data_IF_080385294412
#
_entry.id   IF_080385294412
#
_cell.length_a   1.000
_cell.length_b   1.000
_cell.length_c   1.000
_cell.angle_alpha   90.00
_cell.angle_beta   90.00
_cell.angle_gamma   90.00
#
_symmetry.space_group_name_H-M   'P 1'
#
loop_
_entity.id
_entity.type
_entity.pdbx_description
1 polymer ?
#
# COMPACT_ATOMS: atom_id res chain seq x y z
N UNK A 1 18.74 6.64 26.23
CA UNK A 1 17.83 7.72 26.04
C UNK A 1 16.88 8.06 25.23
N UNK A 2 15.71 8.68 25.03
CA UNK A 2 14.75 8.35 24.20
C UNK A 2 14.34 9.96 23.36
N UNK A 3 13.92 9.64 22.24
CA UNK A 3 13.96 11.20 21.36
C UNK A 3 12.27 11.29 21.39
N UNK A 4 11.86 12.89 21.78
CA UNK A 4 10.57 13.12 21.75
C UNK A 4 10.12 14.36 20.91
N UNK A 5 8.83 14.69 20.58
CA UNK A 5 8.63 15.98 19.97
C UNK A 5 8.48 17.19 20.75
N UNK A 6 7.93 18.59 20.61
CA UNK A 6 8.16 19.28 21.38
C UNK A 6 6.29 19.17 22.53
N UNK A 7 5.69 17.87 21.92
CA UNK A 7 4.75 17.88 23.06
C UNK A 7 4.80 16.32 23.41
N UNK A 8 5.66 16.44 23.84
CA UNK A 8 6.11 14.83 24.65
C UNK A 8 6.04 13.78 23.82
N UNK A 9 5.56 13.40 22.37
CA UNK A 9 5.32 11.90 21.89
C UNK A 9 6.82 11.56 21.39
N UNK A 10 6.83 10.10 22.03
CA UNK A 10 7.59 9.55 21.26
C UNK A 10 8.50 8.93 20.27
N UNK A 11 9.10 10.05 19.57
CA UNK A 11 9.32 9.34 18.22
C UNK A 11 10.66 8.40 18.07
N UNK A 12 11.68 7.98 18.77
CA UNK A 12 12.02 6.91 18.77
C UNK A 12 12.67 6.41 20.47
N UNK A 13 12.92 5.08 20.30
CA UNK A 13 13.08 4.71 21.76
C UNK A 13 12.05 4.24 22.83
N UNK A 14 10.76 3.76 21.92
CA UNK A 14 9.52 3.48 22.41
C UNK A 14 10.06 1.98 23.23
N UNK A 15 10.59 0.81 23.12
CA UNK A 15 11.25 -0.09 23.70
C UNK A 15 11.75 0.13 25.11
N UNK A 16 12.77 1.20 24.36
CA UNK A 16 13.25 1.40 26.01
C UNK A 16 12.67 2.62 27.00
N UNK A 17 11.54 2.77 26.57
CA UNK A 17 10.81 3.53 27.58
C UNK A 17 9.76 2.33 27.99
N UNK A 18 9.29 1.75 27.50
CA UNK A 18 8.57 0.47 28.32
C UNK A 18 9.47 0.15 29.49
N UNK A 19 10.59 -0.64 28.82
CA UNK A 19 11.50 -1.21 29.86
C UNK A 19 12.37 -0.72 30.83
N UNK A 20 12.41 1.31 31.08
CA UNK A 20 12.57 1.80 31.96
C UNK A 20 11.34 1.97 32.84
N UNK A 21 10.18 2.24 32.68
CA UNK A 21 9.04 2.12 32.76
C UNK A 21 9.00 0.99 33.89
N UNK A 22 8.92 -0.18 33.27
CA UNK A 22 9.08 -0.86 34.38
C UNK A 22 9.93 -1.52 35.31
N UNK A 23 11.44 -0.89 34.83
CA UNK A 23 11.80 -1.23 36.24
C UNK A 23 12.02 0.24 36.62
N UNK A 24 10.92 0.89 36.69
CA UNK A 24 11.21 2.30 37.66
C UNK A 24 12.15 2.88 37.58
N UNK A 25 13.37 3.18 36.50
CA UNK A 25 14.59 3.78 36.22
C UNK A 25 13.84 5.15 35.65
N UNK A 26 14.97 6.03 36.23
CA UNK A 26 14.96 7.53 35.87
C UNK A 26 14.55 8.01 33.91
N UNK A 27 13.82 8.43 33.77
CA UNK A 27 13.52 8.35 31.83
C UNK A 27 14.59 9.38 31.85
N UNK A 28 15.51 9.48 31.00
CA UNK A 28 16.20 10.57 29.99
C UNK A 28 15.83 10.68 28.83
N UNK A 29 15.41 12.24 28.01
CA UNK A 29 15.05 12.33 26.74
C UNK A 29 15.23 13.50 26.63
N UNK A 30 15.50 13.55 24.43
CA UNK A 30 16.16 15.00 24.42
C UNK A 30 14.73 15.31 23.51
N UNK A 31 14.17 16.52 23.29
CA UNK A 31 13.53 17.49 22.18
C UNK A 31 13.81 17.51 20.94
N UNK A 32 13.18 16.94 19.91
CA UNK A 32 13.45 18.00 18.95
C UNK A 32 12.38 18.11 18.29
N UNK A 33 12.73 19.39 17.22
CA UNK A 33 11.66 20.08 16.77
C UNK A 33 10.86 19.28 15.56
N UNK A 34 9.34 19.36 16.30
CA UNK A 34 8.06 18.98 15.16
C UNK A 34 8.61 18.92 13.68
N UNK A 35 9.04 19.81 12.79
CA UNK A 35 9.22 20.34 11.77
C UNK A 35 10.27 19.08 11.07
N UNK A 36 11.61 18.56 12.00
CA UNK A 36 12.59 17.36 11.97
C UNK A 36 11.74 16.36 11.64
N UNK A 37 10.73 15.97 13.04
CA UNK A 37 10.20 14.75 13.24
C UNK A 37 10.29 13.86 12.58
N UNK A 38 9.49 14.07 11.28
CA UNK A 38 9.25 12.95 10.39
C UNK A 38 10.40 12.66 9.70
N UNK A 39 11.40 13.77 9.48
CA UNK A 39 12.29 13.19 8.51
C UNK A 39 13.47 12.39 9.40
N UNK A 40 13.59 13.33 10.83
CA UNK A 40 14.31 12.03 11.78
C UNK A 40 13.78 10.52 11.97
N UNK A 41 12.48 10.51 12.03
CA UNK A 41 12.05 9.18 12.29
C UNK A 41 12.10 7.93 10.78
N UNK A 42 12.11 8.65 9.59
CA UNK A 42 12.26 8.38 8.66
C UNK A 42 13.81 7.87 8.41
N UNK A 43 14.61 8.66 9.03
CA UNK A 43 16.27 8.52 8.67
C UNK A 43 16.76 7.53 9.55
N UNK A 44 16.39 7.46 11.06
CA UNK A 44 16.48 6.65 12.02
C UNK A 44 16.53 5.12 11.48
N UNK A 45 14.97 4.94 10.99
CA UNK A 45 14.69 3.98 10.32
C UNK A 45 15.19 3.37 9.55
N UNK A 46 15.47 4.21 8.36
CA UNK A 46 16.27 3.55 7.23
C UNK A 46 17.75 3.52 7.62
N UNK A 47 18.68 4.05 8.42
CA UNK A 47 20.21 3.71 9.34
C UNK A 47 20.09 2.80 9.84
N UNK A 48 19.38 2.12 10.25
CA UNK A 48 18.82 1.01 11.27
C UNK A 48 18.40 -0.22 10.44
N UNK A 49 17.70 -0.20 9.51
CA UNK A 49 16.54 -1.32 8.87
C UNK A 49 15.75 -0.37 7.98
N UNK A 50 16.07 -0.52 7.05
CA UNK A 50 15.55 -0.32 5.33
C UNK A 50 14.15 -0.18 5.51
N UNK A 51 13.10 0.20 6.23
CA UNK A 51 11.70 0.19 6.25
C UNK A 51 10.72 -0.87 4.93
N UNK A 52 10.09 -1.56 5.22
CA UNK A 52 9.25 -2.38 3.85
C UNK A 52 8.26 -1.42 3.35
N UNK A 53 7.54 -1.54 2.41
CA UNK A 53 6.77 -0.59 1.81
C UNK A 53 5.66 -0.86 2.60
N UNK A 54 5.14 -2.06 3.66
CA UNK A 54 3.75 -2.11 4.78
C UNK A 54 4.48 -1.02 5.58
N UNK A 55 5.29 -0.74 6.52
CA UNK A 55 5.89 -0.13 7.22
C UNK A 55 5.53 1.38 7.04
N UNK A 56 6.09 1.57 6.12
CA UNK A 56 6.30 3.52 5.40
C UNK A 56 4.17 3.45 5.01
N UNK A 57 3.44 2.30 4.71
CA UNK A 57 1.99 2.14 4.73
C UNK A 57 1.39 2.52 5.70
N UNK A 58 2.07 2.28 6.77
CA UNK A 58 1.43 2.03 8.27
C UNK A 58 1.32 3.72 8.69
N UNK A 59 2.66 3.72 8.31
CA UNK A 59 3.06 5.16 9.10
C UNK A 59 1.90 6.28 8.71
N UNK A 60 2.27 6.23 7.51
CA UNK A 60 1.53 7.32 6.86
C UNK A 60 0.01 7.45 6.90
N UNK A 61 -0.90 6.32 6.60
CA UNK A 61 -1.87 6.00 7.04
C UNK A 61 -2.15 6.63 8.40
N UNK A 62 -1.65 5.61 9.39
CA UNK A 62 -1.57 6.73 10.52
C UNK A 62 -1.53 7.97 10.71
N UNK A 63 -0.52 8.77 10.22
CA UNK A 63 -0.50 10.58 10.46
C UNK A 63 -2.22 10.92 9.51
N UNK A 64 -2.57 10.44 8.30
CA UNK A 64 -3.54 10.66 7.81
C UNK A 64 -4.65 10.70 8.64
N UNK A 65 -4.52 10.10 9.22
CA UNK A 65 -5.96 9.75 10.18
C UNK A 65 -5.91 10.50 11.25
N UNK A 66 -4.45 10.99 11.64
CA UNK A 66 -4.70 11.97 12.84
C UNK A 66 -4.72 13.37 12.60
N UNK A 67 -4.54 14.14 10.81
CA UNK A 67 -4.24 15.05 10.89
C UNK A 67 -6.43 15.36 9.93
N UNK A 68 -6.84 14.34 9.65
CA UNK A 68 -8.06 14.44 9.57
C UNK A 68 -9.01 13.27 10.07
N UNK A 69 -9.32 13.51 11.23
CA UNK A 69 -10.29 12.02 11.59
C UNK A 69 -11.55 11.93 11.25
N UNK A 70 -12.13 12.82 10.83
CA UNK A 70 -13.03 12.80 10.44
C UNK A 70 -13.64 12.31 8.81
N UNK A 71 -11.93 12.33 7.45
CA UNK A 71 -12.36 12.00 6.47
C UNK A 71 -10.88 11.56 5.89
N UNK A 72 -10.28 10.63 6.87
CA UNK A 72 -9.15 10.03 7.02
C UNK A 72 -9.12 8.84 5.92
N UNK A 73 -10.55 8.13 5.72
CA UNK A 73 -10.79 6.86 4.52
C UNK A 73 -11.37 7.31 3.51
N UNK A 74 -10.80 8.85 2.97
CA UNK A 74 -10.67 9.38 1.57
C UNK A 74 -9.11 9.15 1.35
N UNK A 75 -8.22 9.78 2.20
CA UNK A 75 -7.23 9.47 1.93
C UNK A 75 -6.16 8.71 1.17
N UNK A 76 -5.18 9.31 0.58
CA UNK A 76 -4.97 8.33 -0.45
C UNK A 76 -3.90 6.95 0.23
N UNK A 77 -3.39 7.37 1.34
CA UNK A 77 -2.77 6.11 2.08
C UNK A 77 -3.59 5.09 2.63
N UNK A 78 -4.86 5.25 3.47
CA UNK A 78 -5.83 4.71 3.66
C UNK A 78 -5.95 3.99 2.67
N UNK A 79 -6.88 4.40 1.45
CA UNK A 79 -7.45 4.02 0.46
C UNK A 79 -6.35 2.77 -0.03
N UNK A 80 -5.09 3.00 -0.14
CA UNK A 80 -4.04 1.98 -0.49
C UNK A 80 -3.72 0.74 0.60
N UNK A 81 -3.78 0.98 2.12
CA UNK A 81 -4.05 0.30 3.13
C UNK A 81 -5.19 -0.66 3.02
N UNK A 82 -5.96 -0.38 2.32
CA UNK A 82 -7.58 -0.92 2.34
C UNK A 82 -7.73 -1.65 1.17
N UNK A 83 -7.01 -1.47 0.19
CA UNK A 83 -6.76 -2.38 -0.60
C UNK A 83 -5.60 -3.25 -0.35
N UNK A 84 -4.52 -3.05 0.14
CA UNK A 84 -3.98 -4.37 0.46
C UNK A 84 -3.87 -5.05 1.80
N UNK A 85 -5.37 -4.99 2.55
CA UNK A 85 -6.37 -5.56 3.57
C UNK A 85 -6.73 -6.57 2.91
N UNK A 86 -7.33 -6.29 0.87
CA UNK A 86 -7.80 -7.36 0.17
C UNK A 86 -6.60 -8.29 -0.52
N UNK A 87 -5.68 -8.11 -0.16
CA UNK A 87 -4.52 -8.87 -0.74
C UNK A 87 -3.96 -8.58 -2.09
N UNK A 88 -4.46 -7.59 -2.89
CA UNK A 88 -3.91 -6.92 -3.89
C UNK A 88 -2.39 -6.53 -3.11
N UNK A 89 -1.53 -6.94 -4.05
CA UNK A 89 -0.48 -6.65 -4.44
C UNK A 89 0.19 -5.04 -4.37
N UNK A 90 0.99 -4.51 -3.46
CA UNK A 90 1.73 -3.19 -3.62
C UNK A 90 2.19 -3.16 -4.94
N UNK A 91 2.59 -3.60 -6.22
CA UNK A 91 3.02 -3.31 -7.33
C UNK A 91 1.89 -2.87 -7.97
N UNK A 92 0.85 -3.65 -8.01
CA UNK A 92 -0.49 -3.48 -8.56
C UNK A 92 -1.26 -2.14 -8.28
N UNK A 93 -1.01 -2.11 -6.86
CA UNK A 93 -1.51 -0.59 -6.58
C UNK A 93 -0.74 0.18 -6.96
N UNK A 94 0.50 0.70 -7.44
CA UNK A 94 1.01 1.61 -7.88
C UNK A 94 0.97 1.75 -9.15
N UNK A 95 0.55 0.36 -9.60
CA UNK A 95 0.39 0.44 -11.52
C UNK A 95 -1.42 1.09 -11.83
N UNK A 96 -2.20 0.59 -11.06
CA UNK A 96 -3.49 1.01 -10.66
C UNK A 96 -3.57 2.93 -10.74
N UNK A 97 -2.71 3.24 -9.71
CA UNK A 97 -2.70 5.06 -9.43
C UNK A 97 -1.86 5.48 -10.63
N UNK A 98 -0.77 5.29 -10.91
CA UNK A 98 0.36 5.83 -12.06
C UNK A 98 0.32 5.13 -13.47
N UNK A 99 -0.76 4.23 -13.47
CA UNK A 99 -0.76 3.34 -15.43
C UNK A 99 0.61 3.54 -15.61
N UNK A 100 1.84 3.36 -14.25
CA UNK A 100 2.94 2.71 -14.70
C UNK A 100 3.64 2.54 -13.65
N UNK A 101 5.45 1.53 -13.41
CA UNK A 101 5.83 1.09 -12.76
C UNK A 101 7.29 1.70 -12.04
N UNK A 102 6.94 2.85 -12.77
CA UNK A 102 8.25 3.57 -12.88
C UNK A 102 8.91 3.69 -11.24
N UNK A 103 10.28 4.03 -11.06
CA UNK A 103 10.70 4.39 -9.86
C UNK A 103 10.48 4.94 -8.48
N UNK A 104 10.20 6.14 -9.36
CA UNK A 104 10.27 7.55 -9.05
C UNK A 104 8.56 7.31 -7.87
N UNK A 105 7.45 6.54 -8.50
CA UNK A 105 6.26 6.45 -7.71
C UNK A 105 6.38 5.54 -6.61
N UNK A 106 7.58 4.77 -6.40
CA UNK A 106 7.54 3.84 -5.41
C UNK A 106 9.23 4.87 -4.15
N UNK A 107 9.67 5.42 -4.74
CA UNK A 107 10.38 6.59 -4.11
C UNK A 107 9.30 7.59 -3.28
N UNK A 108 8.39 8.13 -4.22
CA UNK A 108 7.48 8.82 -4.12
C UNK A 108 6.64 8.26 -2.84
N UNK A 109 6.29 7.11 -2.69
CA UNK A 109 5.21 6.59 -1.72
C UNK A 109 6.19 6.50 -0.68
N UNK A 110 7.37 6.19 -0.47
CA UNK A 110 8.44 6.10 0.80
C UNK A 110 8.57 7.25 1.46
N UNK A 111 8.17 8.75 0.83
CA UNK A 111 8.38 10.08 1.01
C UNK A 111 7.36 10.76 0.60
N UNK A 112 6.05 9.95 1.54
CA UNK A 112 5.15 10.61 2.08
C UNK A 112 3.69 11.16 0.46
N UNK A 113 4.39 11.15 -0.06
CA UNK A 113 3.84 11.61 -1.48
C UNK A 113 3.03 10.69 -2.37
N UNK A 114 2.04 10.07 -1.99
CA UNK A 114 0.91 8.94 -2.06
C UNK A 114 0.07 10.04 -3.24
N UNK A 115 -0.62 9.70 -4.31
CA UNK A 115 -1.30 10.97 -4.89
C UNK A 115 -2.37 10.09 -5.73
N UNK A 116 -3.75 9.78 -5.43
CA UNK A 116 -4.71 8.98 -6.07
C UNK A 116 -5.53 9.85 -6.93
N UNK A 117 -5.38 10.80 -8.40
CA UNK A 117 -5.93 11.25 -9.30
C UNK A 117 -7.16 11.20 -9.65
N UNK A 118 -7.48 10.07 -9.78
CA UNK A 118 -9.35 9.35 -9.39
C UNK A 118 -9.58 8.49 -8.80
N UNK A 119 -9.70 8.73 -8.23
CA UNK A 119 -10.33 8.15 -6.97
C UNK A 119 -11.32 6.81 -6.74
N UNK A 120 -12.32 7.57 -7.64
CA UNK A 120 -13.64 6.62 -8.01
C UNK A 120 -13.03 5.67 -9.22
N UNK A 121 -12.33 5.94 -9.90
CA UNK A 121 -11.69 4.32 -10.89
C UNK A 121 -10.84 3.45 -10.10
N UNK A 122 -10.12 4.24 -9.22
CA UNK A 122 -8.74 3.98 -8.15
C UNK A 122 -10.11 2.57 -7.49
N UNK A 123 -11.27 3.01 -6.77
CA UNK A 123 -12.04 2.25 -5.68
C UNK A 123 -12.93 0.62 -6.82
N UNK A 124 -13.06 1.99 -8.22
CA UNK A 124 -13.83 0.78 -8.84
C UNK A 124 -12.89 -0.74 -9.21
N UNK A 125 -11.50 0.07 -9.67
CA UNK A 125 -10.61 -1.14 -10.11
C UNK A 125 -10.06 -2.16 -9.16
N UNK A 126 -10.17 -1.70 -7.76
CA UNK A 126 -10.43 -2.34 -6.42
C UNK A 126 -10.83 -2.76 -5.99
N UNK A 127 -12.40 -2.74 -6.84
CA UNK A 127 -13.27 -3.65 -6.34
C UNK A 127 -13.57 -4.62 -7.29
N UNK A 128 -12.97 -4.74 -8.91
CA UNK A 128 -13.24 -5.69 -9.66
C UNK A 128 -12.14 -6.89 -9.67
N UNK A 129 -10.81 -6.26 -8.87
CA UNK A 129 -9.69 -7.30 -8.37
C UNK A 129 -9.96 -7.88 -7.51
N UNK A 130 -10.65 -7.34 -6.64
CA UNK A 130 -11.41 -8.23 -5.79
C UNK A 130 -12.45 -9.18 -5.60
N UNK A 131 -13.80 -8.85 -6.52
CA UNK A 131 -14.54 -9.91 -7.31
C UNK A 131 -13.95 -10.37 -8.13
N UNK A 132 -12.88 -10.33 -8.67
CA UNK A 132 -12.00 -11.36 -9.72
C UNK A 132 -11.31 -12.47 -8.55
N UNK A 133 -10.42 -12.11 -7.52
CA UNK A 133 -9.92 -12.98 -6.66
C UNK A 133 -11.18 -14.09 -5.74
N UNK A 134 -12.40 -13.70 -5.72
CA UNK A 134 -13.21 -14.29 -5.06
C UNK A 134 -13.99 -15.53 -6.17
N UNK A 135 -13.87 -14.75 -7.12
CA UNK A 135 -14.14 -15.63 -8.32
C UNK A 135 -13.10 -17.23 -8.65
N UNK A 136 -11.90 -16.61 -8.51
CA UNK A 136 -10.93 -17.45 -9.04
C UNK A 136 -9.42 -17.49 -8.54
N UNK A 137 -8.96 -18.24 -7.80
CA UNK A 137 -7.70 -18.52 -7.26
C UNK A 137 -6.42 -17.61 -7.83
N UNK A 138 -6.49 -17.85 -9.05
CA UNK A 138 -5.25 -17.40 -10.47
C UNK A 138 -5.68 -16.21 -9.86
N UNK A 139 -6.31 -15.31 -9.59
CA UNK A 139 -6.31 -13.61 -9.55
C UNK A 139 -6.09 -13.26 -8.46
N UNK A 140 -5.06 -13.94 -7.32
CA UNK A 140 -4.48 -13.96 -6.23
C UNK A 140 -3.41 -13.66 -6.51
N UNK A 141 -2.69 -14.37 -7.43
CA UNK A 141 -1.49 -14.50 -7.90
C UNK A 141 -0.66 -13.29 -8.37
N UNK A 142 0.36 -12.78 -8.18
CA UNK A 142 0.89 -11.10 -8.37
C UNK A 142 0.87 -10.76 -9.51
N UNK A 143 1.41 -11.99 -11.03
CA UNK A 143 1.17 -11.64 -12.10
C UNK A 143 0.24 -11.51 -12.83
N UNK A 144 -0.82 -12.37 -12.57
CA UNK A 144 -2.33 -12.33 -12.69
C UNK A 144 -2.58 -10.79 -12.51
N UNK A 145 -2.56 -10.08 -11.19
CA UNK A 145 -2.98 -8.87 -10.95
C UNK A 145 -2.47 -8.27 -11.44
N UNK A 146 -1.10 -8.07 -12.10
CA UNK A 146 -0.20 -7.08 -12.80
C UNK A 146 -0.58 -7.14 -13.92
N UNK A 147 -1.14 -8.20 -14.43
CA UNK A 147 -1.50 -8.16 -16.46
C UNK A 147 -3.00 -7.41 -15.98
N UNK A 148 -4.33 -8.00 -14.98
CA UNK A 148 -5.10 -7.36 -15.05
C UNK A 148 -5.12 -5.82 -15.31
N UNK A 149 -4.05 -5.18 -14.27
CA UNK A 149 -3.97 -4.01 -13.88
C UNK A 149 -3.78 -2.76 -16.31
N UNK A 150 -3.06 -4.17 -16.74
CA UNK A 150 -3.08 -3.72 -18.42
C UNK A 150 -4.75 -3.35 -19.01
N UNK A 151 -4.68 -3.96 -18.79
CA UNK A 151 -6.52 -4.42 -19.12
C UNK A 151 -7.31 -2.92 -18.79
N UNK A 152 -7.00 -2.89 -17.21
CA UNK A 152 -7.93 -2.11 -16.42
C UNK A 152 -7.59 -0.35 -16.57
N UNK A 153 -6.59 -0.28 -17.61
CA UNK A 153 -5.81 1.06 -17.68
C UNK A 153 -6.69 1.12 -19.98
N UNK A 154 -6.41 0.31 -19.98
CA UNK A 154 -7.78 0.39 -21.17
C UNK A 154 -8.90 0.52 -20.90
N UNK A 155 -9.32 1.35 -22.04
CA UNK A 155 -11.15 1.76 -22.00
C UNK A 155 -11.75 0.86 -22.50
N UNK A 156 -11.11 0.13 -23.33
CA UNK A 156 -12.28 -0.71 -23.62
C UNK A 156 -12.15 -2.45 -22.77
N UNK A 157 -11.38 -2.23 -22.61
CA UNK A 157 -11.85 -3.74 -21.11
C UNK A 157 -12.92 -3.80 -20.51
N UNK A 158 -13.79 -4.87 -20.81
CA UNK A 158 -14.98 -4.81 -20.71
C UNK A 158 -14.71 -6.22 -19.64
N UNK A 159 -15.14 -5.24 -18.38
CA UNK A 159 -15.01 -6.30 -16.77
C UNK A 159 -16.19 -7.37 -16.47
N UNK A 160 -17.14 -6.72 -17.26
CA UNK A 160 -18.43 -7.84 -17.04
C UNK A 160 -18.54 -9.21 -17.70
N UNK A 161 -17.73 -9.04 -19.11
CA UNK A 161 -17.78 -10.21 -20.22
C UNK A 161 -16.30 -10.77 -19.07
N UNK A 162 -15.50 -10.59 -18.67
CA UNK A 162 -14.37 -11.00 -18.13
C UNK A 162 -14.48 -11.72 -16.83
N UNK A 163 -15.44 -11.15 -16.05
CA UNK A 163 -15.82 -12.24 -14.96
C UNK A 163 -17.03 -13.18 -15.08
N UNK A 164 -17.85 -13.19 -16.48
CA UNK A 164 -18.67 -14.31 -17.03
C UNK A 164 -17.96 -14.94 -17.82
N UNK A 165 -16.63 -14.73 -18.77
CA UNK A 165 -15.76 -16.12 -18.53
C UNK A 165 -14.91 -16.67 -17.97
N UNK A 166 -14.51 -15.76 -16.92
CA UNK A 166 -14.04 -16.59 -15.87
C UNK A 166 -14.66 -17.71 -15.16
N UNK A 167 -15.71 -17.45 -15.12
CA UNK A 167 -17.46 -18.52 -14.36
C UNK A 167 -16.81 -19.60 -15.32
N UNK A 168 -17.17 -19.29 -16.57
CA UNK A 168 -17.80 -20.07 -17.28
C UNK A 168 -16.16 -21.33 -17.99
N UNK A 169 -15.63 -20.62 -17.91
CA UNK A 169 -14.04 -20.81 -18.41
C UNK A 169 -12.97 -20.98 -16.89
N UNK A 170 -12.76 -21.51 -15.98
CA UNK A 170 -12.13 -21.26 -14.99
C UNK A 170 -10.75 -22.07 -15.33
N UNK A 171 -10.65 -23.10 -15.78
CA UNK A 171 -9.64 -24.03 -16.16
C UNK A 171 -8.69 -23.04 -17.34
N UNK A 172 -8.65 -22.27 -17.72
CA UNK A 172 -8.50 -21.57 -18.92
C UNK A 172 -7.45 -20.63 -18.28
N UNK A 173 -7.40 -19.77 -16.96
CA UNK A 173 -6.61 -18.95 -15.87
C UNK A 173 -6.15 -19.75 -14.72
N UNK A 174 -4.67 -19.82 -15.44
CA UNK A 174 -4.09 -20.35 -14.61
C UNK A 174 -3.25 -19.68 -13.72
N UNK A 175 -2.04 -19.79 -12.73
CA UNK A 175 -1.52 -19.05 -12.13
C UNK A 175 0.05 -19.15 -13.03
N UNK A 176 0.62 -17.72 -13.03
CA UNK A 176 1.39 -17.88 -14.12
C UNK A 176 3.04 -17.25 -13.60
N UNK A 177 4.21 -17.90 -14.18
CA UNK A 177 5.51 -17.56 -13.28
C UNK A 177 5.63 -16.46 -14.08
N UNK A 178 5.56 -16.17 -15.27
CA UNK A 178 5.85 -14.66 -15.69
C UNK A 178 4.32 -13.72 -16.14
N UNK A 179 4.51 -12.55 -16.56
CA UNK A 179 3.77 -11.49 -16.03
C UNK A 179 2.99 -11.53 -17.77
N UNK A 180 3.75 -12.42 -18.72
CA UNK A 180 3.71 -12.06 -20.17
C UNK A 180 2.67 -13.36 -20.23
N UNK A 181 3.31 -14.41 -19.84
CA UNK A 181 2.08 -15.71 -19.94
C UNK A 181 0.62 -15.25 -19.11
N UNK A 182 0.52 -14.56 -17.82
CA UNK A 182 -0.73 -14.41 -17.05
C UNK A 182 -1.17 -13.38 -18.44
N UNK A 183 -0.76 -12.01 -19.04
CA UNK A 183 -1.30 -11.39 -19.83
C UNK A 183 -1.88 -12.10 -20.86
N UNK A 184 -1.16 -13.15 -21.41
CA UNK A 184 -1.61 -14.40 -22.63
C UNK A 184 -3.02 -14.83 -22.41
N UNK A 185 -2.92 -15.71 -21.01
CA UNK A 185 -4.03 -16.32 -20.26
C UNK A 185 -5.29 -15.96 -20.38
N UNK A 186 -4.89 -14.72 -20.02
CA UNK A 186 -6.09 -13.39 -19.72
C UNK A 186 -6.76 -13.22 -21.11
N UNK A 187 -6.02 -13.14 -22.34
CA UNK A 187 -6.31 -12.56 -23.48
C UNK A 187 -7.04 -13.82 -24.26
N UNK A 188 -7.04 -15.51 -23.89
CA UNK A 188 -7.34 -16.67 -24.00
C UNK A 188 -8.82 -16.56 -23.69
N UNK A 189 -9.12 -16.12 -22.54
CA UNK A 189 -10.14 -16.22 -21.59
C UNK A 189 -11.48 -15.23 -22.09
#
# INVERSE_FOLDING_TARGET
NIIVDDQYVILEGQHRYEAIKDLGLPLTYTIINPEDSESFIISMNTNTKNWKNDEYLNFYAKKEKTKNPLNYHDMPYHNFKRARYYKIHFMTLIELIYSSRQKEHTIGFGKGKLFIQDKALFKENVNFLVTAMKQHKACEHRNTQLALCKYLIDKNFDKETFLEKLKKFPDKLVPSSTMDQATLNIKTL
#
